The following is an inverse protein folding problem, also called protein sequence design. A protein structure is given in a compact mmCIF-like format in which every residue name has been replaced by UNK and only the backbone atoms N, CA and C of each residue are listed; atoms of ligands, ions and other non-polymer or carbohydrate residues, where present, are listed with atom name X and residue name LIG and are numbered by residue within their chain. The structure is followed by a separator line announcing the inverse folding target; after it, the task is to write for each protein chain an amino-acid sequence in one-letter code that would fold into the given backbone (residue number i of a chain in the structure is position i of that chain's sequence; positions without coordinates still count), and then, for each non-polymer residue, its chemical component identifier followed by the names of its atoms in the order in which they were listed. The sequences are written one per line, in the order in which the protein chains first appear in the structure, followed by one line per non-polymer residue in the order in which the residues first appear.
data_IF_071591142861
#
_entry.id   IF_071591142861
#
_cell.length_a   1.000
_cell.length_b   1.000
_cell.length_c   1.000
_cell.angle_alpha   90.00
_cell.angle_beta   90.00
_cell.angle_gamma   90.00
#
_symmetry.space_group_name_H-M   'P 1'
#
loop_
_entity.id
_entity.type
_entity.pdbx_description
1 polymer ?
#
# COMPACT_ATOMS: atom_id res chain seq x y z
N UNK A 1 -10.67 -20.89 -21.61
CA UNK A 1 -9.37 -21.09 -22.37
C UNK A 1 -8.46 -20.39 -21.77
N UNK A 2 -7.46 -20.93 -21.03
CA UNK A 2 -6.23 -20.50 -20.15
C UNK A 2 -5.29 -19.23 -20.96
N UNK A 3 -5.71 -18.33 -21.29
CA UNK A 3 -4.56 -17.40 -22.62
C UNK A 3 -3.33 -17.08 -21.20
N UNK A 4 -3.13 -18.19 -20.68
CA UNK A 4 -1.80 -17.83 -19.31
C UNK A 4 -0.21 -17.36 -20.00
N UNK A 5 -0.20 -17.67 -21.18
CA UNK A 5 1.34 -17.55 -21.42
C UNK A 5 1.47 -17.35 -23.28
N UNK A 6 1.41 -16.39 -23.27
CA UNK A 6 1.46 -15.74 -24.71
C UNK A 6 3.13 -14.79 -24.35
N UNK A 7 3.78 -15.50 -25.34
CA UNK A 7 5.55 -15.59 -25.14
C UNK A 7 5.73 -13.74 -24.98
N UNK A 8 4.78 -12.75 -25.15
CA UNK A 8 5.44 -11.61 -25.38
C UNK A 8 4.94 -11.29 -23.47
N UNK A 9 4.44 -11.81 -22.95
CA UNK A 9 4.10 -11.48 -21.25
C UNK A 9 5.36 -11.81 -20.25
N UNK A 10 5.90 -13.01 -20.82
CA UNK A 10 7.38 -13.56 -20.11
C UNK A 10 8.44 -12.62 -20.78
N UNK A 11 8.38 -12.36 -21.62
CA UNK A 11 9.98 -11.60 -22.12
C UNK A 11 9.74 -9.68 -21.07
N UNK A 12 8.08 -9.68 -20.76
CA UNK A 12 7.66 -8.52 -20.10
C UNK A 12 8.16 -8.28 -18.72
N UNK A 13 7.87 -9.64 -18.25
CA UNK A 13 8.68 -10.12 -16.41
C UNK A 13 9.60 -9.94 -16.68
N UNK A 14 10.26 -11.01 -17.62
CA UNK A 14 12.22 -11.09 -17.10
C UNK A 14 12.70 -9.32 -17.35
N UNK A 15 11.87 -8.40 -18.11
CA UNK A 15 12.23 -7.07 -18.32
C UNK A 15 11.76 -6.69 -16.89
N UNK A 16 11.03 -7.07 -16.60
CA UNK A 16 10.55 -6.06 -14.90
C UNK A 16 10.99 -6.69 -14.10
N UNK A 17 11.71 -8.23 -13.64
CA UNK A 17 12.67 -8.70 -12.88
C UNK A 17 14.22 -8.57 -12.93
N UNK A 18 14.10 -8.14 -13.56
CA UNK A 18 15.90 -7.23 -14.31
C UNK A 18 15.78 -5.74 -14.25
N UNK A 19 15.00 -5.06 -13.89
CA UNK A 19 15.01 -3.69 -13.39
C UNK A 19 14.49 -3.52 -11.81
N UNK A 20 13.80 -4.53 -11.30
CA UNK A 20 13.70 -4.84 -9.73
C UNK A 20 14.78 -5.44 -9.04
N UNK A 21 15.53 -6.44 -10.30
CA UNK A 21 16.82 -7.01 -9.26
C UNK A 21 18.10 -6.59 -9.48
N UNK A 22 18.24 -6.41 -10.67
CA UNK A 22 19.14 -6.03 -10.78
C UNK A 22 20.45 -4.05 -11.24
N UNK A 23 19.41 -3.34 -11.13
CA UNK A 23 19.93 -1.99 -11.22
C UNK A 23 19.21 -1.12 -10.09
N UNK A 24 18.22 -1.31 -8.99
CA UNK A 24 17.38 -0.63 -8.16
C UNK A 24 16.91 0.10 -8.78
N UNK A 25 16.47 -0.07 -9.95
CA UNK A 25 15.40 0.68 -10.78
C UNK A 25 13.94 0.64 -10.62
N UNK A 26 13.64 0.94 -9.33
CA UNK A 26 12.20 0.50 -9.05
C UNK A 26 11.51 1.48 -9.55
N UNK A 27 11.51 2.83 -9.69
CA UNK A 27 10.94 3.69 -10.50
C UNK A 27 10.61 3.26 -12.35
N UNK A 28 11.68 3.02 -12.91
CA UNK A 28 11.61 1.84 -14.23
C UNK A 28 10.71 0.90 -13.92
N UNK A 29 10.82 0.01 -13.50
CA UNK A 29 9.91 -1.13 -12.92
C UNK A 29 8.64 -0.74 -12.93
N UNK A 30 8.22 0.16 -12.07
CA UNK A 30 6.83 0.52 -11.82
C UNK A 30 5.97 1.06 -13.34
N UNK A 31 7.31 2.20 -13.87
CA UNK A 31 6.90 2.36 -15.41
C UNK A 31 6.01 1.40 -15.93
N UNK A 32 7.19 0.36 -16.52
CA UNK A 32 7.04 -1.23 -17.55
C UNK A 32 5.71 -1.74 -16.53
N UNK A 33 5.65 -2.01 -15.30
CA UNK A 33 4.17 -2.74 -14.47
C UNK A 33 3.23 -2.13 -15.38
N UNK A 34 3.00 -0.83 -15.11
CA UNK A 34 2.00 -0.14 -15.70
C UNK A 34 1.56 -0.01 -16.55
N UNK A 35 2.93 -0.27 -17.79
CA UNK A 35 2.18 -0.15 -19.12
C UNK A 35 1.45 -2.09 -19.31
N UNK A 36 1.84 -2.53 -18.58
CA UNK A 36 1.30 -4.60 -18.53
C UNK A 36 0.07 -4.50 -17.59
N UNK A 37 -0.01 -3.95 -17.10
CA UNK A 37 -1.20 -3.69 -16.21
C UNK A 37 -2.33 -3.20 -17.14
N UNK A 38 -2.11 -2.13 -17.77
CA UNK A 38 -3.23 -1.74 -18.91
C UNK A 38 -3.04 -2.37 -19.90
N UNK A 39 -2.21 -3.40 -20.79
CA UNK A 39 -2.45 -4.16 -21.66
C UNK A 39 -3.17 -5.16 -21.09
N UNK A 40 -3.05 -5.69 -20.22
CA UNK A 40 -4.10 -6.80 -19.28
C UNK A 40 -5.40 -6.35 -19.42
N UNK A 41 -5.51 -5.07 -18.98
CA UNK A 41 -7.52 -4.56 -18.65
C UNK A 41 -7.63 -4.93 -20.31
N UNK A 42 -6.65 -4.44 -21.34
CA UNK A 42 -7.64 -4.01 -22.76
C UNK A 42 -7.78 -5.98 -22.98
N UNK A 43 -6.94 -6.35 -22.95
CA UNK A 43 -6.45 -8.22 -22.81
C UNK A 43 -7.57 -8.75 -22.40
N UNK A 44 -8.27 -8.53 -21.22
CA UNK A 44 -9.08 -8.97 -20.23
C UNK A 44 -8.83 -10.48 -19.86
N UNK A 45 -7.29 -9.58 -19.46
CA UNK A 45 -6.43 -11.11 -18.39
C UNK A 45 -6.48 -10.88 -17.82
N UNK A 46 -7.43 -11.42 -16.39
CA UNK A 46 -7.68 -11.22 -15.34
C UNK A 46 -6.51 -11.43 -14.41
N UNK A 47 -5.86 -13.02 -14.66
CA UNK A 47 -4.88 -12.92 -14.18
C UNK A 47 -3.28 -12.46 -14.28
N UNK A 48 -2.91 -11.72 -15.62
CA UNK A 48 -1.81 -11.00 -15.61
C UNK A 48 -2.36 -9.62 -15.31
N UNK A 49 -3.79 -9.27 -14.67
CA UNK A 49 -4.12 -8.15 -14.59
C UNK A 49 -3.96 -7.52 -13.00
N UNK A 50 -4.52 -8.95 -12.06
CA UNK A 50 -3.72 -9.04 -10.70
C UNK A 50 -3.07 -9.30 -10.07
N UNK A 51 -2.02 -9.97 -11.03
CA UNK A 51 -0.28 -10.19 -10.89
C UNK A 51 0.43 -8.46 -11.12
N UNK A 52 -0.08 -8.06 -12.27
CA UNK A 52 0.68 -6.71 -12.32
C UNK A 52 0.07 -5.60 -11.69
N UNK A 53 -0.98 -5.96 -10.73
CA UNK A 53 -1.47 -4.75 -9.97
C UNK A 53 -0.71 -4.93 -8.75
N UNK A 54 -0.45 -6.24 -8.07
CA UNK A 54 0.09 -6.69 -6.58
C UNK A 54 1.51 -6.23 -7.07
N UNK A 55 2.36 -6.21 -8.05
CA UNK A 55 3.71 -5.66 -8.55
C UNK A 55 3.53 -4.52 -8.71
N UNK A 56 2.69 -3.37 -8.98
CA UNK A 56 2.39 -2.51 -8.73
C UNK A 56 2.44 -1.52 -7.30
N UNK A 57 1.62 -2.30 -6.79
CA UNK A 57 1.20 -1.47 -5.38
C UNK A 57 2.78 -2.17 -4.76
N UNK A 58 3.11 -2.79 -4.91
CA UNK A 58 4.46 -3.55 -3.93
C UNK A 58 5.59 -2.66 -4.10
N UNK A 59 5.95 -2.36 -5.64
CA UNK A 59 6.89 -1.24 -6.41
C UNK A 59 6.67 0.19 -6.01
N UNK A 60 5.19 0.43 -5.49
CA UNK A 60 5.25 1.73 -4.97
C UNK A 60 5.25 1.99 -3.23
N UNK A 61 5.34 1.08 -2.63
CA UNK A 61 5.95 1.08 -1.41
C UNK A 61 7.08 1.00 -1.30
N UNK A 62 7.83 0.72 -2.00
CA UNK A 62 9.40 0.56 -2.11
C UNK A 62 9.86 1.93 -2.60
N UNK A 63 9.28 3.32 -3.22
CA UNK A 63 9.34 4.28 -3.39
C UNK A 63 9.24 5.54 -2.81
N UNK A 64 7.72 4.93 -1.94
CA UNK A 64 7.11 6.37 -1.64
C UNK A 64 6.68 6.55 -0.61
N UNK A 65 6.90 7.01 0.19
CA UNK A 65 6.90 7.18 2.00
C UNK A 65 5.32 7.02 2.14
N UNK A 66 4.48 7.47 1.96
CA UNK A 66 3.11 7.56 1.53
C UNK A 66 2.04 6.76 0.39
N UNK A 67 2.81 5.50 0.26
CA UNK A 67 2.07 4.57 -0.64
C UNK A 67 1.34 4.16 -0.18
N UNK A 68 1.39 3.49 1.27
CA UNK A 68 -0.09 2.61 1.86
C UNK A 68 -1.30 3.41 1.70
N UNK A 69 -1.53 4.65 1.66
CA UNK A 69 -2.95 5.59 2.04
C UNK A 69 -3.02 5.34 0.08
N UNK A 70 -1.99 5.56 -0.63
CA UNK A 70 -2.22 5.40 -2.33
C UNK A 70 -2.55 4.06 -2.57
N UNK A 71 -2.45 3.14 -2.36
CA UNK A 71 -2.66 1.94 -2.25
C UNK A 71 -3.48 1.19 -1.96
N UNK A 72 -4.13 1.53 -0.75
CA UNK A 72 -5.54 2.10 -0.78
C UNK A 72 -6.71 2.35 -1.57
N UNK A 73 -6.53 3.83 -1.81
CA UNK A 73 -7.51 4.10 -2.85
C UNK A 73 -7.37 3.75 -4.40
N UNK A 74 -6.05 3.07 -4.71
CA UNK A 74 -6.31 2.01 -6.00
C UNK A 74 -7.01 0.80 -6.08
N UNK A 75 -6.55 0.21 -4.77
CA UNK A 75 -7.19 -1.08 -4.76
C UNK A 75 -9.17 -0.92 -4.47
N UNK A 76 -9.42 0.16 -3.81
CA UNK A 76 -10.80 0.44 -3.80
C UNK A 76 -11.28 0.84 -5.18
N UNK A 77 -10.58 2.08 -5.99
CA UNK A 77 -10.68 2.19 -7.62
C UNK A 77 -11.20 0.89 -8.48
N UNK A 78 -10.54 -0.38 -8.24
CA UNK A 78 -10.26 -1.70 -9.23
C UNK A 78 -11.59 -2.49 -8.38
N UNK A 79 -11.43 -2.49 -6.87
CA UNK A 79 -12.67 -3.13 -6.47
C UNK A 79 -14.05 -2.63 -6.94
N UNK A 80 -14.55 -1.51 -7.32
CA UNK A 80 -15.25 -1.00 -7.65
C UNK A 80 -15.98 -1.24 -9.04
N UNK A 81 -14.64 -1.38 -9.74
CA UNK A 81 -14.42 -1.81 -11.63
C UNK A 81 -14.81 -3.92 -11.65
N UNK A 82 -13.86 -4.15 -10.85
CA UNK A 82 -14.14 -5.81 -10.78
C UNK A 82 -15.15 -6.43 -10.43
N UNK A 83 -15.08 -7.48 -11.40
CA UNK A 83 -16.35 -8.48 -11.01
C UNK A 83 -15.60 -9.30 -10.38
N UNK A 84 -16.76 -10.56 -9.63
CA UNK A 84 -16.26 -11.76 -8.49
C UNK A 84 -16.01 -12.81 -10.09
N UNK A 85 -15.14 -14.02 -9.01
CA UNK A 85 -14.18 -13.83 -8.35
C UNK A 85 -13.16 -12.93 -7.98
N UNK A 86 -12.58 -12.29 -8.98
CA UNK A 86 -11.25 -11.31 -8.35
C UNK A 86 -11.57 -10.56 -7.40
N UNK A 87 -12.77 -9.48 -7.41
CA UNK A 87 -13.45 -8.78 -5.98
C UNK A 87 -13.27 -9.01 -4.89
N UNK A 88 -13.57 -10.39 -4.41
CA UNK A 88 -13.05 -11.27 -3.20
C UNK A 88 -11.81 -11.37 -2.84
N UNK A 89 -11.18 -11.34 -3.73
CA UNK A 89 -9.47 -11.91 -3.80
C UNK A 89 -9.06 -10.17 -3.45
N UNK A 90 -9.15 -9.03 -3.95
CA UNK A 90 -9.15 -8.05 -3.86
C UNK A 90 -9.58 -7.16 -2.92
N UNK A 91 -10.56 -7.33 -2.39
CA UNK A 91 -10.77 -7.32 -0.96
C UNK A 91 -10.08 -7.71 0.10
N UNK A 92 -9.84 -9.11 0.07
CA UNK A 92 -9.42 -9.65 0.87
C UNK A 92 -7.94 -8.78 1.56
N UNK A 93 -7.36 -8.42 -0.10
CA UNK A 93 -6.18 -7.85 0.25
C UNK A 93 -6.34 -6.33 0.60
N UNK A 94 -7.41 -5.99 0.23
CA UNK A 94 -7.57 -4.46 0.85
C UNK A 94 -7.68 -4.56 2.32
N UNK A 95 -8.28 -5.38 2.72
CA UNK A 95 -8.78 -5.60 4.38
C UNK A 95 -6.63 -5.76 5.00
N UNK A 96 -6.06 -6.59 4.14
CA UNK A 96 -4.72 -6.35 4.99
C UNK A 96 -3.99 -4.85 5.10
N UNK A 97 -4.29 -4.53 3.63
CA UNK A 97 -3.78 -3.00 3.70
C UNK A 97 -4.06 -2.13 4.67
N UNK A 98 -5.76 -2.02 5.06
CA UNK A 98 -6.17 -1.41 5.95
C UNK A 98 -5.17 -1.52 7.77
N UNK A 99 -5.09 -2.86 7.88
CA UNK A 99 -4.72 -3.78 8.77
C UNK A 99 -3.40 -3.24 9.24
N UNK A 100 -2.18 -2.90 7.92
CA UNK A 100 -1.13 -3.17 8.16
C UNK A 100 -1.04 -1.07 8.10
N UNK A 101 -2.02 -0.40 7.64
CA UNK A 101 -1.81 0.86 7.92
C UNK A 101 -2.42 1.31 9.14
N UNK A 102 -3.50 0.89 9.87
CA UNK A 102 -3.74 1.00 11.36
C UNK A 102 -1.94 0.46 12.56
N UNK A 103 -1.88 -0.39 11.84
CA UNK A 103 -0.54 -1.40 13.12
C UNK A 103 0.61 -0.33 13.33
N UNK A 104 1.18 0.60 11.62
CA UNK A 104 2.45 1.16 11.31
C UNK A 104 2.00 2.60 11.90
N UNK A 105 0.37 3.04 12.03
CA UNK A 105 0.16 4.68 12.91
C UNK A 105 -0.12 4.31 14.28
N UNK A 106 0.05 3.04 14.36
CA UNK A 106 -0.32 2.62 16.40
C UNK A 106 0.21 3.43 17.35
N UNK A 107 1.54 3.89 16.92
CA UNK A 107 2.55 4.78 17.81
C UNK A 107 1.67 6.35 17.89
N UNK A 108 0.98 7.05 17.24
CA UNK A 108 0.63 8.23 17.14
C UNK A 108 -0.69 8.22 17.93
N UNK A 109 -1.58 7.14 17.89
CA UNK A 109 -2.77 7.01 18.44
C UNK A 109 -2.24 6.67 19.89
N UNK A 110 -1.18 5.53 20.58
CA UNK A 110 -0.57 5.68 21.90
C UNK A 110 0.11 7.00 22.80
N UNK A 111 1.14 7.49 21.25
CA UNK A 111 2.54 8.47 22.20
C UNK A 111 1.20 9.91 22.83
N UNK A 112 0.15 10.22 22.01
CA UNK A 112 -0.55 11.64 21.96
C UNK A 112 -1.50 11.31 23.05
N UNK A 113 -1.60 10.29 23.66
CA UNK A 113 -2.19 10.14 24.96
C UNK A 113 -1.55 10.34 26.47
N UNK A 114 -0.27 9.92 26.20
CA UNK A 114 1.03 9.36 27.29
C UNK A 114 1.26 11.16 27.31
N UNK A 115 1.51 11.82 26.17
CA UNK A 115 2.24 13.36 26.21
C UNK A 115 0.88 14.05 26.89
N UNK A 116 0.01 13.67 26.29
CA UNK A 116 -1.45 14.39 27.02
C UNK A 116 -1.41 14.46 28.48
N UNK A 117 -1.80 12.87 29.00
CA UNK A 117 -1.62 12.29 30.71
C UNK A 117 -0.49 13.26 31.41
N UNK A 118 1.01 13.22 30.90
CA UNK A 118 1.89 13.72 31.31
C UNK A 118 1.73 15.38 31.23
N UNK A 119 1.60 15.56 30.22
CA UNK A 119 1.23 17.28 30.22
C UNK A 119 0.07 17.83 31.20
N UNK A 120 -0.59 17.04 31.24
CA UNK A 120 -1.83 17.51 32.53
C UNK A 120 -1.28 17.46 34.19
N UNK A 121 -0.21 16.13 34.22
CA UNK A 121 0.06 15.85 35.55
C UNK A 121 1.00 17.00 36.08
N UNK A 122 1.91 17.09 35.24
CA UNK A 122 2.95 18.32 35.60
C UNK A 122 2.10 20.31 35.67
N UNK A 123 1.24 19.58 35.32
CA UNK A 123 0.06 21.42 35.39
C UNK A 123 -0.37 21.23 36.68
N UNK A 124 -0.49 20.03 36.81
CA UNK A 124 -1.45 20.02 38.20
C UNK A 124 -0.84 20.25 39.17
N UNK A 125 0.63 19.94 39.60
CA UNK A 125 2.12 19.80 40.62
C UNK A 125 2.04 21.26 40.67
N UNK A 126 2.59 21.83 39.13
CA UNK A 126 2.71 23.54 39.42
C UNK A 126 1.33 24.08 40.41
N UNK A 127 0.36 23.74 40.16
CA UNK A 127 -0.98 25.10 40.56
C UNK A 127 -0.71 24.32 42.16
N UNK A 128 -0.77 23.07 42.44
CA UNK A 128 -0.77 22.58 43.96
C UNK A 128 0.76 23.02 45.14
N UNK A 129 1.85 23.30 44.65
CA UNK A 129 2.53 24.20 44.43
C UNK A 129 2.58 25.55 44.86
N UNK A 130 1.63 26.47 44.07
CA UNK A 130 1.51 27.53 44.17
C UNK A 130 0.32 28.09 45.25
N UNK A 131 -0.17 27.03 45.63
CA UNK A 131 -1.24 26.97 46.49
C UNK A 131 -0.61 26.74 47.60
N UNK A 132 0.38 26.17 48.39
CA UNK A 132 1.01 26.03 49.14
C UNK A 132 2.40 27.04 49.84
N UNK A 133 1.95 28.16 49.23
CA UNK A 133 3.07 29.07 48.71
C UNK A 133 2.18 30.44 49.38
N UNK A 134 1.02 30.00 49.70
CA UNK A 134 -0.47 31.41 49.94
C UNK A 134 -0.78 30.95 51.28
#
# INVERSE_FOLDING_TARGET
MAKSQSPTYKKEWTKIDSLVNKKGLTKNALTEVGKLYERAKKEKNDAQLMKSLLCKLSLQEAIEDDASIKNIQQLEKEIALTKEPAKSVLQNILARYYLNYFQNNRYNFTIVPILFRLKRQTSLHGQLLISIKK
#
